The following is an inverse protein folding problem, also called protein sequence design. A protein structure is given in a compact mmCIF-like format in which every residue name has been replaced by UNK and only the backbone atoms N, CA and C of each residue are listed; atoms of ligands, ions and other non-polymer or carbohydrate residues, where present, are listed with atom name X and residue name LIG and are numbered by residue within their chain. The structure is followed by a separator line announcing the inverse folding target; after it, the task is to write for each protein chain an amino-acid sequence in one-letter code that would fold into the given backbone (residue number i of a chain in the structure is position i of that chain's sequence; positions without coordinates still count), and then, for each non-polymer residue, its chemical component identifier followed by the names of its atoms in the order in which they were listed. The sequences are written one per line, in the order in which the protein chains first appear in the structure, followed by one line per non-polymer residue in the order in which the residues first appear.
data_IF_506057533132
#
_entry.id   IF_506057533132
#
_cell.length_a   1.000
_cell.length_b   1.000
_cell.length_c   1.000
_cell.angle_alpha   90.00
_cell.angle_beta   90.00
_cell.angle_gamma   90.00
#
_symmetry.space_group_name_H-M   'P 1'
#
loop_
_entity.id
_entity.type
_entity.pdbx_description
1 polymer ?
#
# COMPACT_ATOMS: atom_id res chain seq x y z
N UNK A 1 -3.45 34.84 5.86
CA UNK A 1 -3.40 33.79 5.58
C UNK A 1 -2.55 33.17 6.28
N UNK A 2 -1.99 34.30 6.20
CA UNK A 2 -0.20 33.91 6.50
C UNK A 2 0.34 34.68 8.07
N UNK A 3 -0.92 33.93 8.77
CA UNK A 3 -0.59 34.96 10.37
C UNK A 3 0.45 34.38 10.99
N UNK A 4 1.42 33.16 11.07
CA UNK A 4 1.95 32.54 11.56
C UNK A 4 3.03 31.29 10.59
N UNK A 5 3.64 32.61 9.92
CA UNK A 5 4.72 31.63 9.28
C UNK A 5 5.82 31.12 9.96
N UNK A 6 5.91 31.39 11.68
CA UNK A 6 6.77 31.04 12.29
C UNK A 6 6.54 29.41 12.93
N UNK A 7 4.98 29.44 13.20
CA UNK A 7 4.30 28.00 13.45
C UNK A 7 4.64 27.31 12.46
N UNK A 8 4.35 27.94 11.35
CA UNK A 8 3.75 27.14 10.02
C UNK A 8 5.39 26.56 10.01
N UNK A 9 6.37 26.81 9.75
CA UNK A 9 7.98 26.84 9.62
C UNK A 9 8.20 25.93 10.71
N UNK A 10 8.07 26.04 12.50
CA UNK A 10 7.72 24.87 13.40
C UNK A 10 7.00 23.40 12.72
N UNK A 11 6.25 23.10 12.40
CA UNK A 11 5.15 22.03 12.10
C UNK A 11 6.09 21.41 10.88
N UNK A 12 6.51 22.42 9.95
CA UNK A 12 7.13 21.55 8.57
C UNK A 12 8.89 20.97 9.08
N UNK A 13 9.43 21.93 10.08
CA UNK A 13 10.77 21.56 10.56
C UNK A 13 10.20 20.23 11.45
N UNK A 14 9.43 19.82 12.32
CA UNK A 14 8.89 18.78 12.95
C UNK A 14 8.78 17.65 12.15
N UNK A 15 8.51 17.71 11.37
CA UNK A 15 7.61 16.68 10.25
C UNK A 15 8.87 16.17 9.66
N UNK A 16 9.79 17.27 8.69
CA UNK A 16 10.69 16.38 7.96
C UNK A 16 12.28 16.28 9.18
N UNK A 17 11.85 15.90 10.34
CA UNK A 17 12.60 15.58 11.64
C UNK A 17 11.71 14.18 11.95
N UNK A 18 10.66 14.03 11.82
CA UNK A 18 10.17 13.01 12.24
C UNK A 18 9.79 11.83 11.63
N UNK A 19 9.41 12.32 10.28
CA UNK A 19 8.46 11.10 9.64
C UNK A 19 9.84 10.54 9.02
N UNK A 20 10.89 10.61 8.47
CA UNK A 20 11.79 9.70 8.05
C UNK A 20 12.14 8.98 8.93
N UNK A 21 11.34 8.76 10.33
CA UNK A 21 11.73 7.65 11.39
C UNK A 21 10.85 6.56 10.87
N UNK A 22 9.60 7.23 10.76
CA UNK A 22 8.41 6.06 10.54
C UNK A 22 8.60 5.28 9.38
N UNK A 23 9.41 6.14 8.04
CA UNK A 23 9.47 5.85 6.71
C UNK A 23 10.60 4.70 6.74
N UNK A 24 11.13 4.18 7.32
CA UNK A 24 12.77 3.96 7.44
C UNK A 24 11.56 2.26 7.27
N UNK A 25 10.33 2.04 7.72
CA UNK A 25 9.80 0.71 7.41
C UNK A 25 9.45 0.35 6.17
N UNK A 26 10.10 1.13 5.46
CA UNK A 26 9.86 0.87 3.79
C UNK A 26 11.11 -0.37 3.47
N UNK A 27 12.41 -0.39 4.34
CA UNK A 27 13.89 -0.84 3.82
C UNK A 27 13.58 -1.80 3.67
N UNK A 28 14.57 -2.90 3.20
CA UNK A 28 15.17 -2.44 2.19
C UNK A 28 14.61 -1.98 0.82
N UNK A 29 13.84 -2.76 0.51
CA UNK A 29 13.30 -3.14 -0.71
C UNK A 29 11.64 -2.37 -1.31
N UNK A 30 11.18 -1.83 0.08
CA UNK A 30 9.60 -1.46 -0.19
C UNK A 30 8.56 -2.51 0.75
N UNK A 31 9.31 -3.57 0.79
CA UNK A 31 8.34 -4.46 1.68
C UNK A 31 7.57 -3.61 2.85
N UNK A 32 6.23 -3.80 3.32
CA UNK A 32 5.58 -3.14 4.17
C UNK A 32 5.08 -4.41 5.38
N UNK A 33 5.31 -4.31 6.75
CA UNK A 33 5.17 -5.37 7.42
C UNK A 33 4.34 -5.52 7.73
N UNK A 34 3.18 -4.01 7.98
CA UNK A 34 1.99 -4.15 9.09
C UNK A 34 1.21 -4.45 7.63
N UNK A 35 1.25 -4.71 6.32
CA UNK A 35 0.44 -5.91 5.21
C UNK A 35 -0.24 -4.56 4.56
N UNK A 36 -1.89 -4.86 3.67
CA UNK A 36 -2.01 -4.19 3.07
C UNK A 36 -2.91 -2.88 3.06
N UNK A 37 -3.72 -2.77 4.15
CA UNK A 37 -4.89 -1.68 4.88
C UNK A 37 -3.40 -0.46 5.32
N UNK A 38 -2.65 -0.95 6.22
CA UNK A 38 -1.40 0.23 6.66
C UNK A 38 -0.41 0.37 5.85
N UNK A 39 0.31 -0.05 4.88
CA UNK A 39 0.70 0.53 3.53
C UNK A 39 0.10 1.44 3.04
N UNK A 40 -1.70 1.18 2.80
CA UNK A 40 -1.96 2.27 2.21
C UNK A 40 -2.50 3.38 2.74
N UNK A 41 -2.48 3.89 4.14
CA UNK A 41 -2.87 4.65 5.19
C UNK A 41 -1.65 5.50 5.57
N UNK A 42 -0.60 5.04 5.76
CA UNK A 42 0.55 5.58 6.18
C UNK A 42 1.31 6.00 5.06
N UNK A 43 1.12 5.34 3.70
CA UNK A 43 2.25 5.34 2.27
C UNK A 43 0.96 7.13 1.98
N UNK A 44 -0.42 7.41 2.26
CA UNK A 44 -0.91 7.90 1.38
C UNK A 44 -0.68 9.09 2.08
N UNK A 45 -0.25 9.28 3.33
CA UNK A 45 -0.03 10.83 4.35
C UNK A 45 1.47 11.16 3.63
N UNK A 46 2.46 10.09 3.71
CA UNK A 46 3.51 10.53 3.16
C UNK A 46 3.70 10.86 1.89
N UNK A 47 3.03 10.43 1.17
CA UNK A 47 2.54 11.29 -0.63
C UNK A 47 1.90 12.07 -0.32
N UNK A 48 1.29 12.78 0.30
CA UNK A 48 0.38 14.34 0.37
C UNK A 48 1.86 14.77 0.83
N UNK A 49 2.38 14.63 2.26
CA UNK A 49 3.67 15.36 2.69
C UNK A 49 4.36 15.80 1.56
N UNK A 50 5.06 15.22 0.33
CA UNK A 50 5.96 15.23 -0.22
C UNK A 50 5.51 15.95 -1.51
N UNK A 51 4.01 15.14 -1.63
CA UNK A 51 3.51 16.45 -2.83
C UNK A 51 3.29 17.73 -2.47
N UNK A 52 3.00 17.86 -1.21
CA UNK A 52 2.48 19.71 -0.89
C UNK A 52 4.24 20.33 -0.97
N UNK A 53 5.03 19.53 -0.20
CA UNK A 53 6.43 20.15 0.18
C UNK A 53 6.63 20.30 -1.67
N UNK A 54 7.08 19.17 -2.49
CA UNK A 54 7.02 19.82 -3.85
C UNK A 54 6.85 21.06 -4.24
N UNK A 55 5.21 21.05 -4.13
CA UNK A 55 4.16 22.31 -4.41
C UNK A 55 4.80 23.31 -4.07
N UNK A 56 4.66 23.52 -2.31
CA UNK A 56 5.15 24.86 -2.25
C UNK A 56 6.69 25.27 -2.39
N UNK A 57 8.03 24.29 -2.39
CA UNK A 57 8.65 24.59 -1.86
C UNK A 57 10.16 24.06 -2.99
N UNK A 58 9.50 23.40 -3.98
CA UNK A 58 10.15 22.86 -4.92
C UNK A 58 10.85 21.92 -4.61
N UNK A 59 10.78 21.40 -3.72
CA UNK A 59 11.91 20.04 -2.56
C UNK A 59 11.04 19.35 -1.66
N UNK A 60 11.15 18.03 -1.81
CA UNK A 60 10.43 17.18 -0.94
C UNK A 60 11.74 17.21 0.37
N UNK A 61 12.48 17.72 0.07
CA UNK A 61 13.76 17.50 1.44
C UNK A 61 14.49 16.21 1.30
N UNK A 62 14.46 15.14 0.25
CA UNK A 62 15.03 14.03 0.75
C UNK A 62 13.94 12.72 0.92
N UNK A 63 12.56 13.28 1.46
CA UNK A 63 11.94 12.14 1.97
C UNK A 63 11.24 10.80 0.75
N UNK A 64 11.11 11.11 -0.70
CA UNK A 64 11.15 10.40 -1.12
C UNK A 64 12.36 9.57 -2.05
N UNK A 65 13.70 9.81 -1.29
CA UNK A 65 14.72 9.01 -1.39
C UNK A 65 15.10 8.34 -0.18
N UNK A 66 14.12 8.22 0.78
CA UNK A 66 14.24 6.96 2.21
C UNK A 66 14.05 6.04 1.09
N UNK A 67 15.06 4.82 2.10
CA UNK A 67 15.48 3.61 1.09
C UNK A 67 13.98 2.77 1.13
N UNK A 68 13.73 1.88 0.22
CA UNK A 68 12.67 1.39 -0.24
C UNK A 68 11.30 2.13 -0.55
N UNK A 69 11.50 3.37 -0.29
CA UNK A 69 10.07 4.37 -0.38
C UNK A 69 9.70 3.95 -1.82
N UNK A 70 10.06 4.43 -2.54
CA UNK A 70 10.08 4.57 -3.92
C UNK A 70 9.58 3.14 -4.64
N UNK A 71 10.43 1.82 -4.39
CA UNK A 71 10.07 0.45 -4.50
C UNK A 71 8.66 0.21 -4.01
N UNK A 72 8.74 0.77 -2.65
CA UNK A 72 7.13 0.00 -2.09
C UNK A 72 5.60 0.03 -3.01
N UNK A 73 5.98 0.99 -3.85
CA UNK A 73 4.16 0.94 -5.17
C UNK A 73 4.43 -0.60 -5.87
N UNK A 74 5.22 -1.38 -5.95
CA UNK A 74 5.61 -2.75 -6.22
C UNK A 74 5.22 -3.87 -6.12
N UNK A 75 5.54 -3.63 -3.91
CA UNK A 75 4.73 -4.58 -3.19
C UNK A 75 3.17 -4.73 -3.41
N UNK A 76 2.87 -3.09 -3.14
CA UNK A 76 1.03 -2.96 -3.29
C UNK A 76 0.71 -3.46 -4.49
N UNK A 77 1.02 -3.29 -5.39
CA UNK A 77 0.47 -3.85 -6.68
C UNK A 77 0.56 -5.30 -6.56
N UNK A 78 1.56 -6.38 -6.30
CA UNK A 78 1.45 -7.45 -6.03
C UNK A 78 0.72 -7.82 -5.14
N UNK A 79 -0.02 -7.29 -3.90
CA UNK A 79 -0.79 -7.67 -2.93
C UNK A 79 -2.06 -8.17 -3.06
N UNK A 80 -2.47 -7.71 -4.28
CA UNK A 80 -3.88 -7.83 -4.83
C UNK A 80 -4.22 -9.60 -5.61
N UNK A 81 -4.73 -10.53 -5.34
CA UNK A 81 -4.64 -11.66 -5.83
C UNK A 81 -5.26 -11.55 -7.42
N UNK A 82 -5.61 -13.00 -7.76
CA UNK A 82 -6.61 -13.21 -9.25
C UNK A 82 -7.78 -13.00 -8.62
N UNK A 83 -8.35 -13.58 -7.42
CA UNK A 83 -9.94 -13.38 -6.92
C UNK A 83 -10.42 -11.64 -6.81
N UNK A 84 -9.26 -10.83 -6.70
CA UNK A 84 -9.19 -9.92 -6.62
C UNK A 84 -9.47 -9.28 -4.91
N UNK A 85 -9.28 -10.37 -3.99
CA UNK A 85 -8.90 -10.24 -2.75
C UNK A 85 -7.17 -9.87 -2.36
N UNK A 86 -7.09 -8.93 -1.43
CA UNK A 86 -5.85 -8.91 -0.92
C UNK A 86 -5.09 -9.98 -0.20
N UNK A 87 -3.72 -10.13 0.03
CA UNK A 87 -3.34 -10.93 1.17
C UNK A 87 -3.18 -10.24 2.22
N UNK A 88 -3.80 -10.99 2.89
CA UNK A 88 -4.65 -9.98 4.25
C UNK A 88 -3.77 -10.43 5.64
N UNK A 89 -2.28 -10.59 5.57
CA UNK A 89 -1.44 -10.84 6.84
C UNK A 89 -1.74 -9.85 7.64
N UNK A 90 -1.28 -10.19 8.72
CA UNK A 90 -1.27 -8.67 9.97
C UNK A 90 -2.67 -8.52 10.42
N UNK A 91 -2.74 -6.84 10.41
CA UNK A 91 -3.84 -6.33 10.82
C UNK A 91 -4.59 -6.05 9.41
N UNK A 92 -4.81 -6.52 8.61
CA UNK A 92 -5.18 -6.21 7.01
C UNK A 92 -6.70 -7.24 7.14
N UNK A 93 -7.05 -6.08 6.07
CA UNK A 93 -8.60 -6.92 5.48
C UNK A 93 -8.22 -7.57 3.99
N UNK A 94 -9.22 -8.48 3.83
CA UNK A 94 -9.25 -9.26 2.31
C UNK A 94 -9.53 -8.53 1.52
N UNK A 95 -10.74 -7.06 1.94
CA UNK A 95 -11.20 -6.41 0.95
C UNK A 95 -10.63 -5.50 0.14
N UNK A 96 -9.99 -5.40 -1.32
CA UNK A 96 -8.88 -4.79 -2.40
C UNK A 96 -9.86 -3.49 -2.13
N UNK A 97 -9.40 -2.22 -2.04
CA UNK A 97 -9.39 -0.73 -2.32
C UNK A 97 -8.61 0.09 -2.90
N UNK A 98 -9.17 1.02 -3.65
CA UNK A 98 -8.22 1.91 -4.24
C UNK A 98 -7.00 2.99 -3.64
N UNK A 99 -5.54 2.84 -3.87
CA UNK A 99 -4.93 3.61 -3.36
C UNK A 99 -4.18 4.77 -4.45
N UNK A 100 -4.96 5.84 -3.91
CA UNK A 100 -4.54 7.14 -5.14
C UNK A 100 -3.07 7.39 -5.07
N UNK A 101 -2.27 6.98 -4.05
CA UNK A 101 -0.62 7.13 -3.75
C UNK A 101 -0.15 6.42 -5.03
N UNK A 102 -1.12 5.57 -5.64
CA UNK A 102 -0.63 4.53 -6.72
C UNK A 102 -0.35 6.01 -7.77
N UNK A 103 -1.24 6.98 -8.18
CA UNK A 103 -1.07 7.34 -9.07
C UNK A 103 -0.41 8.29 -9.04
N UNK A 104 0.65 8.81 -7.98
CA UNK A 104 1.56 10.06 -7.53
C UNK A 104 2.83 8.59 -7.79
N UNK A 105 3.01 7.84 -7.34
CA UNK A 105 3.78 6.78 -7.77
C UNK A 105 3.96 6.31 -9.03
N UNK A 106 3.05 6.01 -9.87
CA UNK A 106 2.85 5.98 -11.65
C UNK A 106 3.14 7.25 -11.86
N UNK A 107 2.97 8.27 -11.69
CA UNK A 107 3.55 9.59 -12.39
C UNK A 107 4.95 9.76 -12.08
N UNK A 108 5.64 9.47 -10.88
CA UNK A 108 7.23 10.09 -10.57
C UNK A 108 8.14 8.55 -11.19
N UNK A 109 7.27 7.43 -11.06
CA UNK A 109 8.53 6.44 -12.05
C UNK A 109 7.91 6.40 -13.11
N UNK A 110 7.09 7.26 -14.04
CA UNK A 110 6.52 6.86 -15.30
C UNK A 110 6.42 5.22 -15.38
N UNK A 111 5.84 4.67 -15.02
CA UNK A 111 5.54 3.43 -14.81
C UNK A 111 4.01 3.43 -14.77
N UNK A 112 3.24 3.35 -15.81
CA UNK A 112 1.65 3.41 -15.71
C UNK A 112 1.10 1.82 -15.40
N UNK A 113 2.00 0.97 -15.71
CA UNK A 113 1.65 -0.40 -14.90
C UNK A 113 1.46 -0.68 -13.55
N UNK A 114 1.52 0.28 -12.83
CA UNK A 114 1.45 0.33 -11.21
C UNK A 114 0.26 0.44 -10.84
N UNK A 115 -0.41 0.84 -11.98
CA UNK A 115 -2.02 1.29 -12.01
C UNK A 115 -3.03 -0.03 -12.35
N UNK A 116 -2.45 -1.10 -12.50
CA UNK A 116 -3.19 -2.02 -13.14
C UNK A 116 -4.42 -2.53 -11.97
N UNK A 117 -4.13 -2.95 -10.83
CA UNK A 117 -5.26 -2.81 -9.75
C UNK A 117 -6.22 -1.54 -9.78
N UNK A 118 -5.29 -0.58 -9.75
CA UNK A 118 -7.06 0.81 -9.97
C UNK A 118 -7.61 1.16 -11.11
N UNK A 119 -7.05 0.54 -12.42
CA UNK A 119 -7.96 0.06 -13.22
C UNK A 119 -9.19 -0.77 -13.25
N UNK A 120 -8.60 -1.76 -12.76
CA UNK A 120 -9.44 -2.76 -12.48
C UNK A 120 -10.26 -2.38 -11.05
N UNK A 121 -10.20 -1.84 -10.23
CA UNK A 121 -10.87 -1.33 -9.18
C UNK A 121 -12.15 0.05 -9.63
N UNK A 122 -11.06 1.02 -10.52
CA UNK A 122 -12.05 1.56 -11.00
C UNK A 122 -13.11 1.41 -12.12
N UNK A 123 -12.92 0.36 -12.76
CA UNK A 123 -14.40 -0.40 -13.38
C UNK A 123 -15.04 -1.17 -13.22
N UNK A 124 -15.04 -1.42 -11.61
CA UNK A 124 -16.14 -2.05 -10.93
C UNK A 124 -17.64 -1.53 -11.08
N UNK A 125 -18.89 -2.19 -11.83
CA UNK A 125 -19.93 -1.68 -11.35
C UNK A 125 -20.21 -1.06 -9.75
N UNK A 126 -19.90 -1.79 -8.92
CA UNK A 126 -20.04 -1.66 -7.43
C UNK A 126 -18.97 -1.00 -7.24
N UNK A 127 -18.33 0.12 -7.40
CA UNK A 127 -17.06 0.82 -6.91
C UNK A 127 -17.68 1.36 -6.12
N UNK A 128 -17.41 1.76 -4.68
CA UNK A 128 -17.66 2.37 -3.42
C UNK A 128 -16.09 3.11 -2.94
N UNK A 129 -16.44 4.17 -2.41
CA UNK A 129 -14.68 4.87 -2.00
C UNK A 129 -15.61 5.03 -0.78
N UNK A 130 -14.56 4.59 0.21
CA UNK A 130 -14.86 4.97 2.01
C UNK A 130 -14.23 6.19 2.24
N UNK A 131 -14.83 7.30 3.08
CA UNK A 131 -14.97 8.44 3.58
C UNK A 131 -13.56 8.92 3.98
N UNK A 132 -12.87 7.24 4.12
CA UNK A 132 -10.95 7.76 4.28
C UNK A 132 -10.37 7.54 2.91
N UNK A 133 -10.95 7.37 1.93
CA UNK A 133 -10.68 7.09 0.39
C UNK A 133 -10.55 8.35 0.24
N UNK A 134 -12.14 9.04 -0.01
CA UNK A 134 -12.78 9.98 -0.38
C UNK A 134 -11.91 11.37 0.11
N UNK A 135 -10.74 11.94 1.18
CA UNK A 135 -9.95 12.43 1.46
C UNK A 135 -8.86 12.56 0.47
N UNK A 136 -8.51 11.68 -0.26
CA UNK A 136 -7.05 10.92 -1.24
C UNK A 136 -7.65 11.52 -2.62
N UNK A 137 -8.54 11.13 -2.81
CA UNK A 137 -9.49 11.49 -4.39
C UNK A 137 -8.59 12.33 -4.63
N UNK A 138 -8.33 13.95 -4.63
CA UNK A 138 -7.49 14.96 -5.23
C UNK A 138 -6.26 14.53 -5.89
N UNK A 139 -5.45 13.67 -4.91
CA UNK A 139 -4.45 12.84 -5.48
C UNK A 139 -4.94 12.03 -7.18
N UNK A 140 -5.65 11.67 -7.06
CA UNK A 140 -5.99 10.92 -8.23
C UNK A 140 -6.15 11.85 -9.70
N UNK A 141 -7.00 12.93 -9.46
CA UNK A 141 -7.23 14.29 -10.08
C UNK A 141 -5.88 14.67 -10.62
N UNK A 142 -4.96 15.38 -9.44
CA UNK A 142 -3.75 15.43 -9.98
C UNK A 142 -2.80 14.36 -10.53
N UNK A 143 -2.61 13.42 -10.32
CA UNK A 143 -1.67 12.37 -10.70
C UNK A 143 -2.33 11.82 -12.06
N UNK A 144 -3.84 11.18 -12.05
CA UNK A 144 -4.49 10.21 -12.77
C UNK A 144 -4.57 10.48 -13.95
N UNK A 145 -5.02 12.25 -14.49
CA UNK A 145 -5.03 12.81 -15.56
C UNK A 145 -4.03 12.45 -16.63
N UNK A 146 -2.71 12.19 -16.28
CA UNK A 146 -1.73 12.02 -17.20
C UNK A 146 -2.17 10.47 -17.54
N UNK A 147 -3.00 9.66 -16.83
CA UNK A 147 -3.01 8.06 -17.77
C UNK A 147 -4.09 7.81 -18.43
N UNK A 148 -3.54 7.74 -19.53
CA UNK A 148 -5.20 6.66 -20.43
C UNK A 148 -5.79 5.06 -19.85
N UNK A 149 -6.12 5.29 -18.81
CA UNK A 149 -6.77 4.24 -18.15
C UNK A 149 -6.55 2.72 -18.85
N UNK A 150 -7.40 3.33 -20.34
CA UNK A 150 -7.10 1.91 -21.36
C UNK A 150 -6.48 1.39 -21.85
N UNK A 151 -4.93 2.40 -21.59
CA UNK A 151 -3.84 1.79 -21.92
C UNK A 151 -2.98 1.18 -21.01
N UNK A 152 -3.28 1.12 -19.79
CA UNK A 152 -2.63 0.54 -18.69
C UNK A 152 -2.79 -1.19 -18.90
N UNK A 153 -1.31 -1.53 -19.25
CA UNK A 153 -1.31 -2.88 -19.06
C UNK A 153 -0.58 -3.14 -17.86
N UNK A 154 -0.85 -5.08 -17.36
CA UNK A 154 -0.21 -5.28 -16.28
C UNK A 154 0.97 -5.30 -16.13
N UNK A 155 1.85 -5.29 -15.25
CA UNK A 155 3.56 -5.70 -15.24
C UNK A 155 3.57 -6.91 -15.81
N UNK A 156 5.22 -6.94 -16.12
CA UNK A 156 5.54 -8.54 -16.81
C UNK A 156 5.90 -9.38 -16.06
N UNK A 157 6.62 -8.97 -15.24
CA UNK A 157 7.25 -9.65 -13.58
C UNK A 157 5.58 -10.72 -12.89
N UNK A 158 6.02 -12.05 -12.92
CA UNK A 158 5.07 -12.81 -12.46
C UNK A 158 5.25 -12.76 -10.46
N UNK A 159 6.14 -12.63 -10.15
CA UNK A 159 7.07 -12.87 -8.65
C UNK A 159 7.78 -11.56 -8.42
N UNK A 160 7.31 -11.26 -7.11
CA UNK A 160 7.70 -10.71 -6.19
C UNK A 160 8.27 -10.76 -4.83
N UNK A 161 9.40 -10.49 -4.55
CA UNK A 161 9.67 -10.77 -3.30
C UNK A 161 10.29 -10.02 -2.59
N UNK A 162 9.62 -9.30 -1.29
CA UNK A 162 10.45 -8.54 -0.05
C UNK A 162 10.72 -8.76 0.95
N UNK A 163 12.13 -8.14 1.62
CA UNK A 163 12.79 -8.56 2.75
C UNK A 163 12.57 -7.45 3.67
N UNK A 164 13.21 -7.65 4.80
CA UNK A 164 12.90 -7.12 6.31
C UNK A 164 12.13 -7.63 7.38
N UNK A 165 11.55 -7.11 8.49
CA UNK A 165 10.69 -7.69 9.53
C UNK A 165 9.68 -8.73 8.72
N UNK A 166 9.04 -8.64 7.86
CA UNK A 166 8.00 -9.53 7.77
C UNK A 166 8.23 -9.90 5.68
N UNK A 167 9.71 -10.78 6.03
CA UNK A 167 9.62 -11.21 4.63
C UNK A 167 8.27 -11.61 3.84
N UNK A 168 7.97 -11.28 2.65
CA UNK A 168 6.74 -11.71 1.46
C UNK A 168 7.24 -12.59 0.54
N UNK A 169 6.50 -13.51 -0.04
CA UNK A 169 6.85 -13.79 -1.67
C UNK A 169 5.61 -13.52 -2.28
N UNK A 170 5.80 -13.04 -3.26
CA UNK A 170 4.03 -12.99 -3.57
C UNK A 170 4.51 -13.53 -5.37
N UNK A 171 3.74 -14.31 -5.73
CA UNK A 171 3.65 -15.53 -7.04
C UNK A 171 2.45 -15.44 -7.58
N UNK A 172 2.46 -14.89 -8.95
CA UNK A 172 1.16 -15.66 -10.01
C UNK A 172 1.43 -15.59 -11.07
N UNK A 173 0.18 -16.36 -11.65
CA UNK A 173 0.66 -16.58 -13.44
C UNK A 173 0.35 -15.64 -14.39
N UNK A 174 -0.76 -15.00 -13.68
CA UNK A 174 -1.52 -13.96 -14.59
C UNK A 174 -1.87 -12.92 -13.59
N UNK A 175 -2.45 -11.64 -14.39
CA UNK A 175 -3.00 -10.85 -13.55
C UNK A 175 -4.47 -10.19 -14.17
N UNK A 176 -5.10 -11.18 -15.11
CA UNK A 176 -6.32 -11.15 -14.65
C UNK A 176 -6.97 -12.07 -13.94
N UNK A 177 -8.49 -11.06 -13.64
CA UNK A 177 -9.30 -11.61 -12.58
C UNK A 177 -9.57 -12.88 -12.88
N UNK A 178 -9.67 -13.66 -12.43
CA UNK A 178 -10.10 -15.16 -11.74
C UNK A 178 -9.25 -16.30 -12.74
N UNK A 179 -8.22 -16.13 -13.51
CA UNK A 179 -7.19 -16.38 -13.90
C UNK A 179 -6.28 -16.96 -13.47
N UNK A 180 -5.26 -18.23 -13.75
CA UNK A 180 -4.58 -18.34 -13.36
C UNK A 180 -4.20 -19.03 -11.65
N UNK A 181 -3.20 -18.83 -11.08
CA UNK A 181 -2.88 -18.92 -9.71
C UNK A 181 -2.21 -17.83 -9.21
N UNK A 182 -2.48 -17.21 -7.63
CA UNK A 182 -1.88 -16.46 -7.03
C UNK A 182 -1.38 -17.19 -5.82
N UNK A 183 -0.13 -16.61 -4.99
CA UNK A 183 0.40 -17.41 -3.89
C UNK A 183 0.85 -16.38 -2.94
N UNK A 184 0.32 -15.76 -1.96
CA UNK A 184 0.85 -14.85 -0.76
C UNK A 184 1.43 -16.09 0.06
N UNK A 185 2.72 -15.49 0.34
CA UNK A 185 3.68 -15.91 1.51
C UNK A 185 4.13 -15.27 2.49
N UNK A 186 3.89 -15.75 3.52
CA UNK A 186 4.81 -14.44 4.68
C UNK A 186 5.75 -15.77 5.57
N UNK A 187 7.02 -14.76 5.59
CA UNK A 187 7.91 -14.73 7.00
C UNK A 187 8.20 -14.27 8.27
N UNK A 188 9.45 -14.40 8.63
CA UNK A 188 9.78 -13.20 9.99
C UNK A 188 9.07 -13.11 11.25
N UNK A 189 9.01 -11.97 11.62
CA UNK A 189 9.25 -12.01 13.08
C UNK A 189 7.47 -11.94 13.39
N UNK A 190 7.34 -12.71 14.70
CA UNK A 190 5.84 -12.11 15.15
C UNK A 190 5.91 -11.22 16.44
N UNK A 191 7.01 -10.02 16.10
CA UNK A 191 7.32 -9.31 17.34
C UNK A 191 6.98 -7.93 16.35
N UNK A 192 6.50 -7.46 15.29
CA UNK A 192 6.82 -6.55 14.08
C UNK A 192 5.51 -6.08 14.82
N UNK A 193 4.98 -4.25 14.75
CA UNK A 193 4.02 -3.96 14.85
C UNK A 193 3.01 -4.33 13.76
N UNK A 194 1.45 -4.96 14.26
CA UNK A 194 0.70 -5.05 14.01
C UNK A 194 0.92 -6.50 13.47
N UNK A 195 2.06 -7.42 13.54
CA UNK A 195 2.40 -8.85 13.00
C UNK A 195 1.16 -10.07 14.06
N UNK A 196 0.68 -10.80 13.46
CA UNK A 196 1.03 -12.06 13.95
C UNK A 196 1.75 -12.89 14.53
N UNK A 197 1.68 -13.74 14.76
CA UNK A 197 2.48 -15.02 15.27
C UNK A 197 2.21 -16.46 14.73
N UNK A 198 2.27 -15.98 13.31
CA UNK A 198 1.89 -16.85 12.24
C UNK A 198 2.67 -17.10 10.54
N UNK A 199 4.01 -16.81 11.39
CA UNK A 199 5.08 -17.05 10.49
C UNK A 199 4.65 -18.22 9.30
N UNK A 200 5.20 -18.21 7.95
CA UNK A 200 4.47 -19.15 7.08
C UNK A 200 2.91 -18.93 6.67
N UNK A 201 1.84 -18.24 7.40
CA UNK A 201 1.20 -18.13 6.73
C UNK A 201 0.67 -18.09 5.57
N UNK A 202 -0.09 -18.17 4.44
CA UNK A 202 -0.08 -18.02 3.21
C UNK A 202 -1.64 -18.19 2.95
N UNK A 203 -1.83 -16.87 1.80
CA UNK A 203 -3.12 -17.66 0.83
C UNK A 203 -2.79 -18.17 -0.48
N UNK A 204 -3.61 -19.17 -1.20
CA UNK A 204 -3.42 -19.47 -2.29
C UNK A 204 -4.76 -19.82 -2.97
N UNK A 205 -4.84 -18.51 -4.33
CA UNK A 205 -6.19 -18.67 -5.20
C UNK A 205 -6.00 -19.38 -6.51
N UNK A 206 -6.84 -20.20 -6.64
CA UNK A 206 -6.42 -20.99 -8.51
C UNK A 206 -7.95 -20.65 -8.76
N UNK A 207 -8.47 -20.64 -10.03
CA UNK A 207 -9.77 -20.51 -10.77
C UNK A 207 -10.68 -19.99 -10.09
N UNK A 208 -10.18 -18.84 -10.09
CA UNK A 208 -10.76 -17.79 -9.63
C UNK A 208 -11.92 -17.82 -8.01
N UNK A 209 -11.20 -18.58 -7.16
CA UNK A 209 -11.26 -19.01 -5.90
C UNK A 209 -10.14 -18.91 -4.80
N UNK A 210 -10.02 -18.54 -4.09
CA UNK A 210 -9.64 -18.54 -2.98
C UNK A 210 -9.34 -19.74 -2.09
N UNK A 211 -8.63 -20.71 -1.97
CA UNK A 211 -8.24 -22.11 -1.33
C UNK A 211 -7.91 -22.23 -0.49
N UNK A 212 -6.64 -21.37 -0.03
CA UNK A 212 -6.39 -21.01 1.44
C UNK A 212 -6.37 -19.30 1.77
N UNK A 213 -6.80 -19.51 2.94
CA UNK A 213 -6.86 -18.24 3.50
C UNK A 213 -6.24 -17.90 4.78
N UNK A 214 -5.82 -16.93 4.81
CA UNK A 214 -5.39 -15.88 6.29
C UNK A 214 -6.80 -15.45 6.58
N UNK A 215 -7.04 -15.55 8.29
CA UNK A 215 -8.14 -15.50 9.01
C UNK A 215 -8.21 -14.43 9.22
N UNK A 216 -7.07 -13.41 8.88
CA UNK A 216 -6.87 -12.08 9.24
C UNK A 216 -7.13 -11.68 10.64
N UNK A 217 -7.19 -10.40 11.17
CA UNK A 217 -7.83 -9.61 12.10
C UNK A 217 -8.86 -9.96 12.80
N UNK A 218 -8.92 -10.06 14.25
CA UNK A 218 -9.82 -9.55 14.77
C UNK A 218 -10.15 -8.32 15.43
N UNK A 219 -11.45 -7.59 15.72
CA UNK A 219 -11.74 -6.36 15.88
C UNK A 219 -11.26 -5.91 17.19
N UNK A 220 -10.34 -4.68 17.34
CA UNK A 220 -9.55 -4.36 18.56
C UNK A 220 -10.24 -4.39 19.60
N UNK A 221 -11.57 -3.64 19.68
CA UNK A 221 -12.87 -3.66 20.54
C UNK A 221 -13.02 -4.78 21.54
N UNK A 222 -13.43 -6.15 20.86
CA UNK A 222 -13.93 -7.21 21.16
C UNK A 222 -12.58 -7.88 21.89
N UNK A 223 -11.24 -7.97 21.45
CA UNK A 223 -9.90 -7.98 22.56
C UNK A 223 -10.11 -7.42 23.97
N UNK A 224 -10.30 -6.32 23.54
CA UNK A 224 -9.85 -4.97 24.88
C UNK A 224 -10.67 -5.78 25.69
N UNK A 225 -12.24 -5.81 25.06
CA UNK A 225 -13.32 -6.49 26.21
C UNK A 225 -13.01 -7.50 26.87
N UNK A 226 -12.68 -8.52 25.95
CA UNK A 226 -11.81 -9.94 27.09
C UNK A 226 -10.95 -9.68 27.59
N UNK A 227 -9.88 -8.22 27.86
CA UNK A 227 -8.34 -8.01 28.94
C UNK A 227 -7.38 -8.43 27.78
N UNK A 228 -7.55 -8.56 26.59
CA UNK A 228 -6.74 -9.11 25.59
C UNK A 228 -6.11 -7.80 25.49
N UNK A 229 -4.78 -7.38 25.80
CA UNK A 229 -3.75 -6.31 25.02
C UNK A 229 -3.09 -6.72 23.64
N UNK A 230 -3.53 -5.90 23.03
CA UNK A 230 -2.40 -5.91 21.12
C UNK A 230 -1.14 -5.02 21.32
#
# INVERSE_FOLDING_TARGET
MDSDSKEAAAVIERAMSSVPLSMKVYAPDGNYPEGYNYWGYGTSFNVMLIAALESALGSDGGLSAVEGFMSSARFMQYMAGTTGLAFNFSDARETTQSFPAMFWYASKLGDPSLLWNEKIFLTREDTHFTAEEERFLPIILIYGSRFDMKEVTPPVSKIWTGHGKVPVALIRTGWDKGEGFYVGIKGGTASANHAHMDAGSFVFEAQGVRWAQDLGMQEYYSLEKEGVRL
#
